data_IF_306595864990
#
_entry.id   IF_306595864990
#
_cell.length_a   1.000
_cell.length_b   1.000
_cell.length_c   1.000
_cell.angle_alpha   90.00
_cell.angle_beta   90.00
_cell.angle_gamma   90.00
#
_symmetry.space_group_name_H-M   'P 1'
#
loop_
_entity.id
_entity.type
_entity.pdbx_description
1 polymer ?
#
# COMPACT_ATOMS: atom_id res chain seq x y z
N UNK A 1 -21.57 -60.62 22.91
CA UNK A 1 -21.00 -59.60 23.01
C UNK A 1 -20.80 -58.57 21.74
N UNK A 2 -21.54 -57.59 21.73
CA UNK A 2 -21.60 -56.86 20.08
C UNK A 2 -20.13 -55.88 20.04
N UNK A 3 -19.60 -56.00 18.71
CA UNK A 3 -18.27 -55.23 18.64
C UNK A 3 -18.26 -53.13 18.69
N UNK A 4 -18.10 -52.84 19.57
CA UNK A 4 -18.36 -51.63 19.32
C UNK A 4 -17.37 -51.14 18.16
N UNK A 5 -17.64 -50.53 17.06
CA UNK A 5 -16.79 -49.71 16.26
C UNK A 5 -16.69 -48.75 16.44
N UNK A 6 -15.48 -48.23 16.70
CA UNK A 6 -14.77 -46.73 16.60
C UNK A 6 -14.89 -46.42 15.16
N UNK A 7 -15.05 -45.05 14.36
CA UNK A 7 -15.13 -44.54 13.66
C UNK A 7 -13.77 -43.59 13.94
N UNK A 8 -12.74 -43.34 13.64
CA UNK A 8 -11.74 -42.64 13.95
C UNK A 8 -11.87 -41.44 12.40
N UNK A 9 -12.58 -40.61 12.29
CA UNK A 9 -12.58 -39.85 11.51
C UNK A 9 -11.40 -38.90 11.15
N UNK A 10 -10.84 -39.43 10.09
CA UNK A 10 -9.11 -38.79 9.79
C UNK A 10 -9.91 -37.87 9.24
N UNK A 11 -9.63 -36.55 9.91
CA UNK A 11 -9.81 -34.85 9.58
C UNK A 11 -8.67 -34.56 8.59
N UNK A 12 -8.66 -34.83 7.29
CA UNK A 12 -7.84 -34.47 6.03
C UNK A 12 -7.54 -32.94 7.13
N UNK A 13 -7.16 -32.51 7.27
CA UNK A 13 -6.23 -31.02 7.37
C UNK A 13 -5.76 -30.80 6.25
N UNK A 14 -6.66 -30.47 4.73
CA UNK A 14 -6.26 -30.08 3.78
C UNK A 14 -5.79 -28.92 4.54
N UNK A 15 -4.32 -28.24 5.00
CA UNK A 15 -4.11 -27.16 5.01
C UNK A 15 -3.50 -26.54 3.21
N UNK A 16 -4.66 -25.48 3.19
CA UNK A 16 -4.98 -24.74 2.20
C UNK A 16 -3.19 -24.02 2.31
N UNK A 17 -2.69 -23.87 1.87
CA UNK A 17 -1.08 -22.92 2.23
C UNK A 17 -2.17 -21.47 1.12
N UNK A 18 -2.53 -20.57 1.68
CA UNK A 18 -3.04 -19.62 1.48
C UNK A 18 -1.71 -18.85 1.03
N UNK A 19 -1.77 -19.08 -0.12
CA UNK A 19 -0.13 -17.78 -0.71
C UNK A 19 -0.74 -16.63 -0.28
N UNK A 20 0.15 -15.93 0.47
CA UNK A 20 -0.30 -14.71 0.66
C UNK A 20 0.27 -13.29 -0.84
N UNK A 21 -1.16 -12.82 -1.06
CA UNK A 21 -1.02 -11.86 -2.21
C UNK A 21 -1.22 -10.64 -2.20
N UNK A 22 -0.40 -10.02 -2.97
CA UNK A 22 -0.25 -7.88 -2.87
C UNK A 22 -1.20 -8.05 -4.07
N UNK A 23 -2.07 -7.37 -4.03
CA UNK A 23 -2.54 -6.97 -5.91
C UNK A 23 -1.95 -5.07 -5.46
N UNK A 24 -2.20 -4.42 -6.06
CA UNK A 24 -2.18 -3.22 -6.76
C UNK A 24 -4.26 -3.12 -6.93
N UNK A 25 -4.87 -2.36 -6.47
CA UNK A 25 -5.80 -1.21 -6.83
C UNK A 25 -5.28 -0.46 -8.11
N UNK A 26 -5.80 -0.26 -9.22
CA UNK A 26 -5.73 0.65 -9.69
C UNK A 26 -6.81 1.68 -9.92
N UNK A 27 -7.43 2.56 -8.63
CA UNK A 27 -8.37 3.77 -8.69
C UNK A 27 -7.66 4.53 -8.30
N UNK A 28 -7.83 5.93 -8.77
CA UNK A 28 -8.45 7.02 -8.28
C UNK A 28 -9.55 7.06 -9.35
N UNK A 29 -9.74 8.49 -9.70
CA UNK A 29 -9.86 9.23 -10.75
C UNK A 29 -8.87 9.03 -11.72
N UNK A 30 -8.83 9.54 -13.40
CA UNK A 30 -8.19 9.14 -14.48
C UNK A 30 -6.69 9.32 -14.05
N UNK A 31 -6.43 10.41 -13.73
CA UNK A 31 -5.12 10.76 -12.93
C UNK A 31 -4.28 9.97 -12.11
N UNK A 32 -4.90 9.09 -11.66
CA UNK A 32 -4.59 8.56 -10.68
C UNK A 32 -4.96 6.67 -11.11
N UNK A 33 -4.67 6.51 -11.69
CA UNK A 33 -4.60 4.98 -12.73
C UNK A 33 -5.98 4.86 -12.86
N UNK A 34 -6.80 5.04 -12.25
CA UNK A 34 -8.42 5.55 -13.11
C UNK A 34 -9.08 4.16 -13.94
N UNK A 35 -8.93 2.75 -13.91
CA UNK A 35 -9.65 1.07 -13.87
C UNK A 35 -10.21 0.96 -13.03
N UNK A 36 -10.29 0.74 -11.59
CA UNK A 36 -11.42 -0.21 -10.76
C UNK A 36 -12.08 0.95 -10.27
N UNK A 37 -13.41 0.78 -10.33
CA UNK A 37 -14.51 1.69 -10.13
C UNK A 37 -15.53 0.70 -9.26
N UNK A 38 -14.99 -0.42 -8.96
CA UNK A 38 -15.90 -1.34 -7.78
C UNK A 38 -15.19 -2.05 -7.28
N UNK A 39 -15.24 -2.82 -6.14
CA UNK A 39 -14.36 -4.02 -5.44
C UNK A 39 -13.89 -5.33 -6.38
N UNK A 40 -12.94 -5.09 -6.91
CA UNK A 40 -12.68 -5.95 -7.93
C UNK A 40 -11.48 -7.05 -7.32
N UNK A 41 -10.68 -6.76 -6.09
CA UNK A 41 -9.94 -7.15 -5.51
C UNK A 41 -9.89 -8.52 -5.07
N UNK A 42 -9.46 -9.49 -5.42
CA UNK A 42 -9.21 -11.08 -5.14
C UNK A 42 -9.59 -11.04 -3.63
N UNK A 43 -10.01 -11.59 -3.22
CA UNK A 43 -10.76 -12.10 -1.93
C UNK A 43 -9.40 -12.80 -0.98
N UNK A 44 -8.58 -13.44 -1.80
CA UNK A 44 -7.31 -13.70 -1.00
C UNK A 44 -6.04 -12.96 -1.11
N UNK A 45 -6.40 -11.72 -1.20
CA UNK A 45 -5.74 -10.71 -1.34
C UNK A 45 -5.45 -10.16 0.21
N UNK A 46 -3.85 -10.48 0.96
CA UNK A 46 -3.50 -9.61 1.86
C UNK A 46 -2.94 -8.16 2.20
N UNK A 47 -2.42 -8.01 0.74
CA UNK A 47 -2.51 -6.38 1.07
C UNK A 47 -3.03 -6.13 -0.23
N UNK A 48 -3.20 -4.49 -0.14
CA UNK A 48 -4.19 -4.35 -1.49
C UNK A 48 -3.30 -2.86 -1.26
N UNK A 49 -3.02 -2.87 -2.51
CA UNK A 49 -1.90 -1.44 -2.65
C UNK A 49 -2.80 -0.28 -3.80
N UNK A 50 -3.08 0.87 -2.93
CA UNK A 50 -3.69 1.64 -3.62
C UNK A 50 -2.65 2.48 -4.57
N UNK A 51 -3.57 2.55 -5.98
CA UNK A 51 -2.57 3.20 -7.41
C UNK A 51 -3.16 3.99 -7.65
N UNK A 52 -2.79 5.34 -7.49
CA UNK A 52 -1.69 5.78 -7.20
C UNK A 52 -2.02 7.08 -6.19
N UNK A 53 -0.75 7.68 -5.58
CA UNK A 53 -0.55 9.28 -5.06
C UNK A 53 0.47 9.71 -6.30
N UNK A 54 0.18 11.04 -6.58
CA UNK A 54 1.33 11.51 -7.55
C UNK A 54 2.11 12.35 -6.58
N UNK A 55 3.42 12.24 -6.34
CA UNK A 55 4.69 13.73 -6.35
C UNK A 55 4.81 14.65 -6.96
N UNK A 56 4.33 16.01 -6.31
CA UNK A 56 4.36 17.21 -6.91
C UNK A 56 5.77 17.92 -6.70
N UNK A 57 5.91 19.02 -7.56
CA UNK A 57 7.07 19.59 -8.20
C UNK A 57 7.66 20.56 -6.29
N UNK A 58 6.89 20.41 -5.41
CA UNK A 58 7.65 20.94 -4.41
C UNK A 58 8.02 19.63 -3.29
N UNK A 59 7.50 18.51 -3.66
CA UNK A 59 8.13 17.29 -2.90
C UNK A 59 6.73 17.14 -2.32
N UNK A 60 5.60 17.46 -2.37
CA UNK A 60 4.32 17.22 -1.49
C UNK A 60 3.57 15.91 -2.34
N UNK A 61 2.47 15.03 -1.40
CA UNK A 61 1.84 14.26 -2.23
C UNK A 61 1.02 14.40 -2.52
N UNK A 62 0.05 14.33 -3.34
CA UNK A 62 -1.28 14.63 -4.58
C UNK A 62 -2.33 13.54 -3.86
N UNK A 63 -2.97 12.99 -3.17
CA UNK A 63 -4.38 11.98 -3.45
C UNK A 63 -5.13 12.56 -4.00
N UNK A 64 -5.83 11.59 -4.90
CA UNK A 64 -7.45 11.95 -5.56
C UNK A 64 -8.34 12.04 -4.05
N UNK A 65 -8.57 12.82 -3.82
CA UNK A 65 -9.60 13.17 -2.18
C UNK A 65 -11.05 13.12 -2.83
N UNK A 66 -11.21 13.77 -4.23
CA UNK A 66 -12.82 13.22 -4.36
C UNK A 66 -13.30 11.76 -4.63
N UNK A 67 -12.20 11.08 -4.88
CA UNK A 67 -12.57 9.47 -5.65
C UNK A 67 -12.33 8.69 -4.46
N UNK A 68 -11.82 9.24 -3.41
CA UNK A 68 -10.93 7.91 -2.14
C UNK A 68 -12.08 7.32 -1.80
N UNK A 69 -12.08 5.68 -1.96
CA UNK A 69 -12.91 4.98 -1.49
C UNK A 69 -12.94 4.23 -0.41
N UNK A 70 -12.87 5.26 0.47
CA UNK A 70 -12.47 5.44 2.07
C UNK A 70 -13.48 3.65 2.77
N UNK A 71 -14.49 3.74 2.18
CA UNK A 71 -15.08 2.86 2.52
C UNK A 71 -15.09 1.10 2.08
N UNK A 72 -14.45 1.33 0.75
CA UNK A 72 -13.91 -0.14 0.52
C UNK A 72 -12.51 -0.39 1.43
N UNK A 73 -11.43 0.64 1.78
CA UNK A 73 -10.40 0.57 2.50
C UNK A 73 -10.67 0.29 4.18
N UNK A 74 -11.67 0.76 4.25
CA UNK A 74 -12.28 0.08 5.48
C UNK A 74 -12.92 -1.44 5.72
N UNK A 75 -13.56 -1.75 4.37
CA UNK A 75 -13.92 -3.04 4.08
C UNK A 75 -13.06 -4.31 4.16
N UNK A 76 -11.90 -4.05 3.61
CA UNK A 76 -10.58 -4.41 3.08
C UNK A 76 -9.80 -4.51 4.60
N UNK A 77 -9.85 -3.63 5.55
CA UNK A 77 -9.38 -4.00 6.78
C UNK A 77 -10.12 -4.98 7.23
N UNK A 78 -11.30 -4.06 7.45
CA UNK A 78 -12.37 -5.27 8.58
C UNK A 78 -11.96 -6.66 8.22
N UNK A 79 -11.98 -6.97 6.71
CA UNK A 79 -11.55 -8.40 6.28
C UNK A 79 -10.12 -8.68 6.34
N UNK A 80 -9.24 -8.12 7.46
CA UNK A 80 -7.68 -8.69 8.17
C UNK A 80 -6.70 -7.89 6.57
N UNK A 81 -7.79 -7.66 5.57
CA UNK A 81 -5.79 -7.26 4.93
C UNK A 81 -5.48 -5.61 5.17
N UNK A 82 -4.08 -5.60 4.91
CA UNK A 82 -3.54 -4.34 4.90
C UNK A 82 -3.87 -3.61 3.85
N UNK A 83 -4.09 -2.31 3.61
CA UNK A 83 -4.39 -1.30 2.18
C UNK A 83 -3.06 -0.37 2.93
N UNK A 84 -2.76 -0.04 1.65
CA UNK A 84 -1.01 0.75 1.86
C UNK A 84 -1.29 1.73 0.58
N UNK A 85 -1.05 2.83 0.61
CA UNK A 85 -0.81 4.00 -0.43
C UNK A 85 0.44 3.77 -1.48
N UNK A 86 0.42 3.66 -2.79
CA UNK A 86 1.09 3.73 -3.54
C UNK A 86 1.60 5.18 -4.20
N UNK A 87 2.75 5.81 -4.32
CA UNK A 87 3.07 6.61 -4.97
C UNK A 87 4.02 6.72 -6.13
N UNK A 88 3.61 7.29 -7.09
CA UNK A 88 4.72 6.93 -8.10
C UNK A 88 3.62 6.57 -9.89
N UNK A 89 3.93 5.18 -10.04
CA UNK A 89 3.15 4.61 -11.31
C UNK A 89 3.34 5.43 -12.53
N UNK A 90 2.40 5.64 -13.30
CA UNK A 90 1.88 6.24 -14.39
C UNK A 90 2.63 8.19 -14.36
N UNK A 91 2.35 8.82 -13.29
CA UNK A 91 2.81 10.11 -13.26
C UNK A 91 3.82 10.40 -12.40
N UNK A 92 4.62 9.11 -12.18
CA UNK A 92 5.65 9.10 -10.69
C UNK A 92 6.89 10.23 -11.37
N UNK A 93 7.47 10.95 -10.56
CA UNK A 93 8.55 11.51 -10.45
C UNK A 93 9.14 12.17 -9.49
N UNK A 94 9.73 11.08 -8.92
CA UNK A 94 10.71 11.07 -7.87
C UNK A 94 12.12 12.23 -7.71
N UNK A 95 12.67 12.56 -8.68
CA UNK A 95 13.37 13.72 -9.19
C UNK A 95 12.45 14.95 -8.22
N UNK A 96 11.38 15.23 -8.09
CA UNK A 96 10.70 15.98 -7.43
C UNK A 96 11.00 15.99 -5.65
N UNK A 97 10.82 14.48 -5.37
CA UNK A 97 10.89 14.28 -3.91
C UNK A 97 12.44 14.71 -3.86
N UNK A 98 13.08 13.53 -4.22
CA UNK A 98 14.78 13.30 -4.13
C UNK A 98 15.58 15.02 -4.38
N UNK A 99 15.19 15.73 -5.24
CA UNK A 99 16.22 17.00 -5.73
C UNK A 99 16.87 17.79 -4.36
N UNK A 100 16.03 17.68 -3.26
CA UNK A 100 16.34 18.44 -2.18
C UNK A 100 16.00 17.69 -0.77
N UNK A 101 16.30 18.17 0.35
CA UNK A 101 16.22 18.09 2.13
C UNK A 101 14.88 18.50 2.32
N UNK A 102 14.75 19.71 1.65
CA UNK A 102 13.48 20.73 1.91
C UNK A 102 12.34 19.96 1.14
N UNK A 103 12.35 19.24 -0.15
CA UNK A 103 11.29 18.18 -0.76
C UNK A 103 11.11 16.81 -0.02
N UNK A 104 12.29 16.30 0.33
CA UNK A 104 12.26 15.23 1.24
C UNK A 104 11.60 15.42 3.15
N UNK A 105 11.52 16.76 3.54
CA UNK A 105 10.75 17.06 4.31
C UNK A 105 9.17 16.88 4.23
N UNK A 106 8.70 17.70 2.97
CA UNK A 106 7.46 17.88 2.51
C UNK A 106 6.99 16.28 1.95
N UNK A 107 8.11 15.76 1.51
CA UNK A 107 7.49 14.45 1.33
C UNK A 107 7.39 13.55 2.54
N UNK A 108 7.50 13.55 3.47
CA UNK A 108 7.41 12.89 4.86
C UNK A 108 6.52 13.47 5.20
N UNK A 109 6.29 14.67 5.74
CA UNK A 109 4.98 15.16 6.34
C UNK A 109 3.96 15.01 5.68
N UNK A 110 4.01 14.96 4.22
CA UNK A 110 2.53 15.34 3.33
C UNK A 110 2.03 13.64 3.27
N UNK A 111 2.89 13.03 2.89
CA UNK A 111 3.02 11.55 2.95
C UNK A 111 2.57 10.70 4.22
N UNK A 112 2.93 11.39 5.55
CA UNK A 112 2.65 10.92 6.79
C UNK A 112 0.89 11.59 7.07
N UNK A 113 0.91 12.34 6.46
CA UNK A 113 -0.58 12.91 6.81
C UNK A 113 -1.37 12.27 6.06
N UNK A 114 -1.37 11.75 4.79
CA UNK A 114 -2.51 11.19 4.05
C UNK A 114 -2.73 9.87 4.51
N UNK A 115 -1.52 8.79 5.47
CA UNK A 115 -1.64 8.19 5.83
C UNK A 115 -2.54 8.47 7.03
N UNK A 116 -2.31 9.26 7.85
CA UNK A 116 -3.25 9.24 9.07
C UNK A 116 -4.79 10.09 7.87
N UNK A 117 -4.55 10.44 7.05
CA UNK A 117 -6.22 10.84 7.08
C UNK A 117 -7.00 10.00 6.46
N UNK A 118 -6.42 8.60 5.84
CA UNK A 118 -7.20 7.86 5.53
C UNK A 118 -7.11 6.28 5.93
N UNK A 119 -6.32 6.53 7.13
CA UNK A 119 -6.31 4.98 8.32
C UNK A 119 -5.61 4.20 7.64
N UNK A 120 -4.59 4.53 6.67
CA UNK A 120 -3.61 3.26 5.95
C UNK A 120 -3.14 2.59 7.26
N UNK A 121 -2.72 1.86 6.35
CA UNK A 121 -1.84 0.42 6.90
C UNK A 121 -0.24 0.81 6.67
N UNK A 122 0.38 1.72 5.50
CA UNK A 122 1.44 1.88 5.20
C UNK A 122 1.36 2.47 4.04
N UNK A 123 2.62 2.77 3.40
CA UNK A 123 2.86 2.78 2.06
C UNK A 123 3.55 2.07 1.02
N UNK A 124 3.57 2.26 -0.27
CA UNK A 124 4.46 1.44 -1.44
C UNK A 124 4.50 2.12 -2.05
N UNK A 125 6.81 2.82 -1.91
CA UNK A 125 7.21 3.89 -2.70
C UNK A 125 7.75 3.34 -4.25
N UNK A 126 6.91 3.22 -5.39
CA UNK A 126 7.25 2.73 -6.60
C UNK A 126 7.86 3.63 -7.34
N UNK A 127 9.29 3.58 -7.06
CA UNK A 127 10.21 4.28 -7.92
C UNK A 127 11.00 3.67 -9.19
N UNK A 128 10.22 4.28 -10.04
CA UNK A 128 10.56 4.15 -11.41
C UNK A 128 11.96 4.94 -12.17
N UNK A 129 12.16 5.94 -12.01
CA UNK A 129 13.34 6.78 -12.10
C UNK A 129 14.33 6.93 -11.21
N UNK A 130 15.60 5.97 -11.34
CA UNK A 130 16.41 5.98 -10.66
C UNK A 130 17.78 7.45 -10.64
N UNK A 131 17.25 8.31 -10.65
CA UNK A 131 18.01 9.60 -10.43
C UNK A 131 18.56 9.80 -9.20
N UNK A 132 18.46 9.35 -7.63
CA UNK A 132 18.77 9.33 -6.71
C UNK A 132 19.49 8.19 -6.31
N UNK A 133 20.86 8.48 -5.60
CA UNK A 133 21.89 7.83 -5.15
C UNK A 133 20.72 6.20 -4.05
N UNK A 134 21.44 5.13 -3.89
CA UNK A 134 20.52 4.11 -2.62
C UNK A 134 20.95 4.88 -1.13
N UNK A 135 21.67 5.36 -1.07
CA UNK A 135 22.25 6.21 0.10
C UNK A 135 21.02 7.65 0.39
N UNK A 136 20.54 8.60 -1.23
CA UNK A 136 19.20 9.07 -0.75
C UNK A 136 17.97 8.88 -0.15
N UNK A 137 17.72 7.85 -1.17
CA UNK A 137 16.67 7.02 -0.78
C UNK A 137 16.44 6.38 0.60
N UNK A 138 17.15 5.55 0.76
CA UNK A 138 17.38 4.87 2.32
C UNK A 138 17.52 5.96 3.51
N UNK A 139 17.82 7.13 3.41
CA UNK A 139 18.21 8.57 4.15
C UNK A 139 16.51 8.87 4.18
N UNK A 140 15.76 9.42 2.67
CA UNK A 140 14.32 9.79 3.00
C UNK A 140 13.36 8.46 3.38
N UNK A 141 13.48 7.26 3.29
CA UNK A 141 12.95 6.01 4.30
C UNK A 141 13.12 6.29 5.34
N UNK A 142 14.25 6.06 5.94
CA UNK A 142 14.23 6.52 7.09
C UNK A 142 13.62 8.22 8.25
N UNK A 143 13.42 9.21 7.36
CA UNK A 143 13.14 9.92 7.88
C UNK A 143 11.37 9.72 7.43
N UNK A 144 10.86 9.02 6.72
CA UNK A 144 9.64 8.35 6.56
C UNK A 144 9.22 8.08 7.57
N UNK A 145 10.12 6.43 8.11
CA UNK A 145 10.08 5.81 9.16
C UNK A 145 9.88 6.44 10.48
N UNK A 146 10.53 7.54 10.73
CA UNK A 146 10.54 7.75 11.65
C UNK A 146 9.20 8.75 11.93
N UNK A 147 8.35 9.20 10.99
CA UNK A 147 7.28 10.73 11.25
C UNK A 147 6.34 9.26 11.19
N UNK A 148 6.16 8.14 10.41
CA UNK A 148 4.91 7.08 10.13
C UNK A 148 4.76 6.07 11.66
N UNK A 149 5.91 6.01 12.20
CA UNK A 149 6.22 4.67 13.90
C UNK A 149 6.27 3.56 12.96
N UNK A 150 6.60 2.40 13.46
CA UNK A 150 6.64 1.25 13.70
C UNK A 150 5.84 0.32 13.18
N UNK A 151 4.42 0.41 13.40
CA UNK A 151 3.44 0.02 13.47
C UNK A 151 2.94 -0.06 11.75
N UNK A 152 3.51 0.94 11.09
CA UNK A 152 3.12 1.20 9.67
C UNK A 152 3.98 -0.05 8.46
N UNK A 153 3.42 -0.31 7.22
CA UNK A 153 4.42 -0.87 6.79
C UNK A 153 4.84 0.07 5.50
N UNK A 154 6.35 -0.45 5.20
CA UNK A 154 6.77 0.40 4.11
C UNK A 154 7.43 -0.80 2.64
N UNK A 155 6.81 -0.71 1.67
CA UNK A 155 7.21 -1.43 0.77
C UNK A 155 8.19 -0.44 -0.23
N UNK A 156 9.16 -1.21 -1.38
CA UNK A 156 9.40 -0.08 -2.36
C UNK A 156 9.58 -1.07 -3.46
N UNK A 157 8.69 -0.30 -4.54
CA UNK A 157 8.34 -1.21 -5.55
C UNK A 157 9.36 -0.67 -6.85
N UNK A 158 10.81 -1.40 -7.18
CA UNK A 158 11.29 -0.64 -8.08
C UNK A 158 10.69 -1.01 -9.59
#
# INVERSE_FOLDING_TARGET
MKPTIIILAFLTISSFYAYPVSIFYCGFGGDFCGQSTTDDVNPKAKFVILAFANPQSDGSVLVDDANFPADLVKSWQASGKKVLLSIGGQNGNWPFVFGSDASVNTFVSTMASALDKYGLDGVDLDIENYQATPRTVVNAIKLLRAAIGDNRIIVVSP
#
